data_IF_577460356432
#
_entry.id   IF_577460356432
#
_cell.length_a   1.000
_cell.length_b   1.000
_cell.length_c   1.000
_cell.angle_alpha   90.00
_cell.angle_beta   90.00
_cell.angle_gamma   90.00
#
_symmetry.space_group_name_H-M   'P 1'
#
loop_
_entity.id
_entity.type
_entity.pdbx_description
1 polymer ?
#
# COMPACT_ATOMS: atom_id res chain seq x y z
N UNK A 1 24.76 7.00 55.45
CA UNK A 1 24.85 6.45 53.87
C UNK A 1 24.05 6.19 53.02
N UNK A 2 22.93 5.27 53.74
CA UNK A 2 21.81 4.92 52.90
C UNK A 2 20.92 5.75 52.50
N UNK A 3 20.42 7.14 53.25
CA UNK A 3 19.70 7.74 52.31
C UNK A 3 19.99 8.25 51.33
N UNK A 4 20.83 8.86 50.93
CA UNK A 4 21.06 9.40 49.92
C UNK A 4 21.02 8.66 48.48
N UNK A 5 21.52 7.56 48.86
CA UNK A 5 21.99 6.28 47.90
C UNK A 5 19.77 6.05 47.52
N UNK A 6 19.19 5.85 48.42
CA UNK A 6 17.75 5.79 47.90
C UNK A 6 16.74 7.05 47.24
N UNK A 7 17.78 8.43 47.68
CA UNK A 7 16.59 9.43 46.60
C UNK A 7 17.26 8.98 45.07
N UNK A 8 18.87 9.11 44.97
CA UNK A 8 19.34 9.10 43.56
C UNK A 8 18.34 8.06 42.52
N UNK A 9 18.41 6.48 43.47
CA UNK A 9 17.15 5.58 42.93
C UNK A 9 15.68 5.59 42.86
N UNK A 10 15.11 6.60 43.52
CA UNK A 10 13.95 7.31 43.20
C UNK A 10 14.00 8.21 42.18
N UNK A 11 14.76 9.45 41.75
CA UNK A 11 14.60 10.03 40.74
C UNK A 11 15.22 9.33 39.53
N UNK A 12 15.76 7.87 39.39
CA UNK A 12 16.02 7.17 38.25
C UNK A 12 14.35 6.71 37.79
N UNK A 13 13.84 6.17 38.77
CA UNK A 13 12.64 5.53 38.64
C UNK A 13 11.86 6.48 38.24
N UNK A 14 11.16 7.50 38.72
CA UNK A 14 10.48 8.84 38.06
C UNK A 14 11.14 8.81 36.72
N UNK A 15 12.23 9.32 36.49
CA UNK A 15 12.79 9.69 35.04
C UNK A 15 12.29 8.30 34.08
N UNK A 16 12.40 7.29 34.58
CA UNK A 16 11.88 6.53 33.47
C UNK A 16 10.44 6.09 33.67
N UNK A 17 10.02 6.53 34.25
CA UNK A 17 8.49 6.76 34.74
C UNK A 17 7.46 7.71 33.26
N UNK A 18 8.43 8.92 33.45
CA UNK A 18 8.22 10.37 32.74
C UNK A 18 8.65 9.68 31.36
N UNK A 19 9.93 9.44 30.78
CA UNK A 19 10.37 8.55 29.36
C UNK A 19 9.19 7.26 29.03
N UNK A 20 8.62 6.62 29.75
CA UNK A 20 7.57 5.37 29.48
C UNK A 20 5.93 6.31 29.22
N UNK A 21 5.91 7.43 29.86
CA UNK A 21 4.35 8.00 29.90
C UNK A 21 4.78 8.83 28.61
N UNK A 22 5.95 9.69 28.40
CA UNK A 22 6.39 9.91 27.14
C UNK A 22 6.09 9.59 25.68
N UNK A 23 6.76 8.21 25.82
CA UNK A 23 7.18 7.31 24.63
C UNK A 23 5.53 6.82 24.25
N UNK A 24 4.68 6.86 25.59
CA UNK A 24 3.06 6.33 25.37
C UNK A 24 2.18 7.01 24.42
N UNK A 25 2.63 8.22 25.05
CA UNK A 25 2.10 9.45 24.46
C UNK A 25 2.65 9.26 23.27
N UNK A 26 3.99 9.88 22.59
CA UNK A 26 4.33 9.77 21.50
C UNK A 26 3.89 8.54 19.67
N UNK A 27 3.75 7.28 20.90
CA UNK A 27 3.14 5.94 20.27
C UNK A 27 1.58 6.73 19.77
N UNK A 28 1.26 6.73 20.66
CA UNK A 28 -0.91 7.34 20.39
C UNK A 28 -0.87 8.14 19.74
N UNK A 29 -0.13 9.13 19.82
CA UNK A 29 -0.09 11.10 19.13
C UNK A 29 0.17 10.03 17.24
N UNK A 30 1.30 8.84 17.27
CA UNK A 30 1.03 8.90 16.06
C UNK A 30 0.28 7.89 15.12
N UNK A 31 -0.14 6.95 16.11
CA UNK A 31 -1.20 6.36 16.11
C UNK A 31 -2.95 6.77 15.42
N UNK A 32 -2.70 7.67 16.27
CA UNK A 32 -4.25 8.77 15.66
C UNK A 32 -3.87 9.44 14.47
N UNK A 33 -2.42 9.86 14.11
CA UNK A 33 -2.44 10.68 12.98
C UNK A 33 -2.79 9.56 11.74
N UNK A 34 -2.05 8.71 12.01
CA UNK A 34 -2.22 7.54 10.51
C UNK A 34 -3.70 6.86 10.31
N UNK A 35 -4.40 6.72 11.30
CA UNK A 35 -5.80 6.36 11.68
C UNK A 35 -6.44 7.90 10.95
N UNK A 36 -6.21 8.81 11.15
CA UNK A 36 -7.06 10.10 10.55
C UNK A 36 -6.57 10.49 9.11
N UNK A 37 -5.44 10.18 8.68
CA UNK A 37 -5.04 10.52 7.49
C UNK A 37 -5.76 8.81 6.39
N UNK A 38 -5.66 7.26 6.78
CA UNK A 38 -6.04 6.80 6.89
C UNK A 38 -7.92 7.00 6.47
N UNK A 39 -8.57 7.05 7.43
CA UNK A 39 -9.79 7.82 7.35
C UNK A 39 -10.31 8.44 5.75
N UNK A 40 -9.08 9.80 5.58
CA UNK A 40 -9.39 10.74 4.38
C UNK A 40 -8.87 9.91 2.80
N UNK A 41 -7.94 8.74 3.39
CA UNK A 41 -7.79 8.46 1.80
C UNK A 41 -8.78 7.72 1.88
N UNK A 42 -9.64 6.65 2.72
CA UNK A 42 -10.69 5.89 2.28
C UNK A 42 -12.01 6.63 2.13
N UNK A 43 -11.85 8.01 2.25
CA UNK A 43 -13.12 8.97 1.85
C UNK A 43 -12.58 8.65 0.17
N UNK A 44 -11.53 8.98 -0.25
CA UNK A 44 -11.11 8.73 -1.68
C UNK A 44 -11.84 7.35 -2.29
N UNK A 45 -11.83 6.37 -1.77
CA UNK A 45 -12.90 5.55 -2.60
C UNK A 45 -14.20 6.02 -2.74
N UNK A 46 -14.65 6.34 -1.97
CA UNK A 46 -16.17 7.11 -1.99
C UNK A 46 -16.37 8.27 -3.56
N UNK A 47 -14.98 9.31 -2.99
CA UNK A 47 -14.68 9.90 -5.02
C UNK A 47 -14.32 9.65 -5.56
N UNK A 48 -13.69 8.33 -5.97
CA UNK A 48 -13.94 7.97 -7.07
C UNK A 48 -14.92 7.08 -7.74
N UNK A 49 -15.80 6.42 -6.61
CA UNK A 49 -17.18 6.03 -6.98
C UNK A 49 -18.16 7.09 -7.50
N UNK A 50 -18.19 7.94 -6.86
CA UNK A 50 -18.73 9.09 -7.45
C UNK A 50 -18.11 9.68 -8.91
N UNK A 51 -16.91 9.71 -8.85
CA UNK A 51 -16.32 10.56 -10.35
C UNK A 51 -16.98 9.44 -11.44
N UNK A 52 -16.58 7.84 -11.36
CA UNK A 52 -17.18 6.39 -11.87
C UNK A 52 -18.16 6.64 -12.38
N UNK A 53 -19.27 7.01 -11.39
CA UNK A 53 -20.80 6.92 -11.53
C UNK A 53 -20.94 8.49 -12.66
N UNK A 54 -20.38 9.30 -12.20
CA UNK A 54 -20.55 10.65 -12.88
C UNK A 54 -19.93 10.54 -14.44
N UNK A 55 -19.15 9.57 -14.74
CA UNK A 55 -18.76 9.47 -16.16
C UNK A 55 -19.19 8.38 -17.10
N UNK A 56 -19.63 7.56 -16.41
CA UNK A 56 -20.55 6.38 -17.32
C UNK A 56 -22.22 6.94 -17.92
N UNK A 57 -22.84 5.79 -18.38
CA UNK A 57 -24.47 6.15 -18.75
C UNK A 57 -25.36 5.21 -17.63
N UNK A 58 -26.20 6.41 -16.99
CA UNK A 58 -27.07 6.19 -15.79
C UNK A 58 -27.68 4.60 -15.91
N UNK A 59 -27.49 3.87 -17.09
CA UNK A 59 -28.34 2.15 -17.28
C UNK A 59 -26.91 1.62 -16.85
N UNK A 60 -26.10 2.21 -16.37
CA UNK A 60 -24.39 1.25 -15.91
C UNK A 60 -24.19 1.83 -14.53
N UNK A 61 -24.39 2.53 -14.14
CA UNK A 61 -24.32 3.88 -13.05
C UNK A 61 -23.81 2.19 -11.86
N UNK A 62 -24.95 1.36 -11.65
CA UNK A 62 -25.31 0.36 -10.59
C UNK A 62 -24.12 -0.40 -10.54
N UNK A 63 -24.10 -0.93 -11.63
CA UNK A 63 -22.92 -2.03 -11.59
C UNK A 63 -21.30 -1.55 -11.59
N UNK A 64 -21.41 -0.13 -11.80
CA UNK A 64 -19.87 0.46 -11.80
C UNK A 64 -19.64 0.36 -9.97
N UNK A 65 -20.89 1.12 -9.37
CA UNK A 65 -21.02 1.76 -7.84
C UNK A 65 -20.52 0.13 -7.53
N UNK A 66 -21.05 -1.22 -7.83
CA UNK A 66 -20.41 -2.41 -7.51
C UNK A 66 -19.84 -2.23 -7.13
N UNK A 67 -18.65 -2.44 -8.30
CA UNK A 67 -17.70 -3.02 -8.56
C UNK A 67 -16.37 -2.05 -7.74
N UNK A 68 -16.80 -0.90 -7.69
CA UNK A 68 -15.99 -0.23 -6.44
C UNK A 68 -16.43 -0.35 -5.26
N UNK A 69 -16.96 -0.72 -4.70
CA UNK A 69 -17.24 -1.25 -3.70
C UNK A 69 -16.49 -2.60 -3.05
N UNK A 70 -16.73 -3.62 -4.08
CA UNK A 70 -16.34 -4.81 -4.18
C UNK A 70 -14.62 -4.69 -4.75
N UNK A 71 -14.10 -3.78 -5.18
CA UNK A 71 -12.91 -3.49 -4.90
C UNK A 71 -11.82 -3.04 -3.77
N UNK A 72 -13.10 -2.72 -2.68
CA UNK A 72 -12.51 -2.48 -1.53
C UNK A 72 -12.42 -3.44 -0.24
N UNK A 73 -13.70 -4.03 -0.83
CA UNK A 73 -13.69 -5.48 0.24
C UNK A 73 -12.91 -6.91 -0.44
N UNK A 74 -12.17 -7.14 -1.84
CA UNK A 74 -11.29 -7.27 -2.34
C UNK A 74 -9.73 -7.39 -2.11
N UNK A 75 -9.39 -5.51 -1.59
CA UNK A 75 -8.49 -5.27 -1.75
C UNK A 75 -8.27 -5.40 0.07
N UNK A 76 -8.77 -5.26 0.77
CA UNK A 76 -8.72 -5.37 2.12
C UNK A 76 -8.46 -7.06 2.50
N UNK A 77 -9.28 -8.05 1.80
CA UNK A 77 -8.81 -9.45 2.40
C UNK A 77 -7.23 -9.89 1.45
N UNK A 78 -7.20 -9.25 0.04
CA UNK A 78 -6.00 -9.07 -0.52
C UNK A 78 -4.79 -9.22 0.22
N UNK A 79 -5.03 -8.18 0.68
CA UNK A 79 -3.76 -7.26 1.53
C UNK A 79 -3.60 -7.31 3.12
N UNK A 80 -4.59 -8.39 3.55
CA UNK A 80 -4.71 -8.84 4.84
C UNK A 80 -4.25 -10.47 5.15
N UNK A 81 -4.14 -10.98 3.52
CA UNK A 81 -3.86 -12.17 3.46
C UNK A 81 -2.45 -12.53 3.61
N UNK A 82 -1.99 -12.04 2.03
CA UNK A 82 -0.31 -11.90 1.66
C UNK A 82 0.26 -10.50 1.54
N UNK A 83 -0.72 -9.64 1.04
CA UNK A 83 0.03 -8.18 1.06
C UNK A 83 0.89 -7.52 1.85
N UNK A 84 0.24 -7.79 3.53
CA UNK A 84 1.18 -7.28 4.38
C UNK A 84 2.36 -7.79 4.71
N UNK A 85 2.15 -9.24 4.35
CA UNK A 85 3.50 -10.11 4.45
C UNK A 85 4.80 -9.95 3.14
N UNK A 86 4.00 -9.49 2.23
CA UNK A 86 5.14 -9.27 0.92
C UNK A 86 5.43 -7.66 0.92
N UNK A 87 4.90 -6.74 1.74
CA UNK A 87 5.26 -5.50 1.40
C UNK A 87 5.83 -5.14 3.06
N UNK A 88 6.05 -5.93 3.92
CA UNK A 88 6.48 -5.49 5.56
C UNK A 88 6.91 -6.82 5.97
N UNK A 89 6.96 -7.65 5.81
CA UNK A 89 7.22 -9.00 6.42
C UNK A 89 9.27 -8.98 6.48
N UNK A 90 9.19 -9.13 7.43
CA UNK A 90 10.79 -9.32 7.56
C UNK A 90 11.48 -10.44 6.41
N UNK A 91 12.71 -9.49 6.17
CA UNK A 91 13.62 -10.30 5.10
C UNK A 91 15.26 -10.02 5.68
N UNK A 92 14.95 -11.92 5.66
CA UNK A 92 16.45 -12.31 5.72
C UNK A 92 17.62 -11.61 4.92
N UNK A 93 18.38 -11.32 5.13
CA UNK A 93 19.87 -10.54 4.33
C UNK A 93 20.17 -11.63 2.93
N UNK A 94 19.46 -12.54 2.58
CA UNK A 94 19.85 -13.03 1.28
C UNK A 94 19.16 -12.40 -0.01
N UNK A 95 19.41 -12.63 -0.84
CA UNK A 95 18.88 -11.45 -2.49
C UNK A 95 17.67 -12.08 -2.90
N UNK A 96 17.03 -12.94 -1.67
CA UNK A 96 15.14 -12.86 -1.85
C UNK A 96 14.53 -12.01 -1.32
N UNK A 97 15.15 -12.11 0.38
CA UNK A 97 14.57 -10.63 0.89
C UNK A 97 14.66 -9.20 0.42
N UNK A 98 15.44 -8.96 -0.89
CA UNK A 98 15.87 -7.52 -1.25
C UNK A 98 14.40 -7.28 -2.43
N UNK A 99 13.82 -8.07 -2.50
CA UNK A 99 12.84 -8.02 -3.34
C UNK A 99 11.07 -8.68 -2.84
N UNK A 100 11.44 -8.91 -1.58
CA UNK A 100 10.04 -9.94 -1.65
C UNK A 100 10.34 -10.29 0.25
N UNK A 101 9.61 -9.88 0.97
CA UNK A 101 9.15 -9.56 2.08
C UNK A 101 8.34 -11.35 2.49
N UNK A 102 8.58 -12.11 3.62
CA UNK A 102 8.05 -13.62 3.78
C UNK A 102 7.69 -13.93 5.10
N UNK A 103 7.26 -13.08 5.65
CA UNK A 103 6.21 -13.38 6.56
C UNK A 103 5.39 -12.60 7.13
N UNK A 104 5.06 -12.55 8.22
CA UNK A 104 3.70 -12.27 9.13
C UNK A 104 2.17 -12.33 8.26
N UNK A 105 2.38 -13.58 7.56
CA UNK A 105 0.88 -13.66 6.63
C UNK A 105 0.01 -13.83 7.62
N UNK A 106 -1.39 -13.46 6.63
CA UNK A 106 -2.53 -12.88 8.16
C UNK A 106 -2.30 -12.25 9.02
N UNK A 107 -1.91 -11.15 9.32
CA UNK A 107 -0.95 -10.75 10.26
C UNK A 107 -0.79 -11.06 11.84
N UNK A 108 -0.03 -12.47 11.10
CA UNK A 108 0.33 -12.96 12.33
C UNK A 108 1.55 -12.39 13.19
N UNK A 109 1.49 -12.84 14.81
CA UNK A 109 1.93 -11.73 15.55
C UNK A 109 2.06 -10.65 15.35
N UNK A 110 0.96 -9.48 14.46
CA UNK A 110 1.57 -8.18 14.17
C UNK A 110 1.14 -7.66 15.34
N UNK A 111 1.58 -6.08 15.42
CA UNK A 111 1.44 -4.64 16.09
C UNK A 111 0.31 -3.87 15.90
N UNK A 112 1.34 -3.12 14.98
CA UNK A 112 0.96 -2.23 14.43
C UNK A 112 -0.50 -1.78 13.55
N UNK A 113 -1.51 -2.63 14.25
CA UNK A 113 -2.87 -2.06 13.14
C UNK A 113 -2.86 -0.37 12.57
N UNK A 114 -2.53 0.18 12.98
CA UNK A 114 -3.00 2.02 12.55
C UNK A 114 -1.88 1.63 11.31
N UNK A 115 -0.71 1.14 11.01
CA UNK A 115 -0.17 1.29 10.18
C UNK A 115 -0.74 0.37 8.51
N UNK A 116 -0.48 -0.96 9.43
CA UNK A 116 -1.57 -1.56 8.35
C UNK A 116 -2.93 -0.82 7.42
N UNK A 117 -3.76 -0.49 8.30
CA UNK A 117 -4.81 0.54 7.33
C UNK A 117 -4.91 1.25 6.90
N UNK A 118 -3.74 2.21 6.88
CA UNK A 118 -3.01 3.40 6.23
C UNK A 118 -2.60 2.37 4.89
N UNK A 119 -1.72 1.36 4.82
CA UNK A 119 -1.46 0.95 4.04
C UNK A 119 -2.47 -0.18 3.21
N UNK A 120 -3.49 -0.38 3.33
CA UNK A 120 -3.90 -0.90 3.11
C UNK A 120 -4.55 -0.06 1.88
N UNK A 121 -5.31 1.00 2.75
CA UNK A 121 -6.28 2.04 1.95
C UNK A 121 -5.69 2.78 0.65
N UNK A 122 -4.08 2.53 1.12
CA UNK A 122 -3.45 3.46 -0.37
C UNK A 122 -3.64 2.08 -1.21
N UNK A 123 -3.31 1.48 -1.25
CA UNK A 123 -3.12 -0.62 -2.25
C UNK A 123 -4.48 -0.34 -2.70
N UNK A 124 -5.79 -0.49 -1.92
CA UNK A 124 -7.18 -0.12 -2.39
C UNK A 124 -7.23 1.25 -3.49
N UNK A 125 -6.97 2.15 -2.56
CA UNK A 125 -7.15 3.47 -3.92
C UNK A 125 -6.26 3.51 -5.13
N UNK A 126 -5.18 2.60 -5.04
CA UNK A 126 -4.30 2.33 -6.72
C UNK A 126 -5.13 1.44 -7.24
N UNK A 127 -5.77 0.48 -6.59
CA UNK A 127 -6.51 -0.30 -7.84
C UNK A 127 -7.79 0.06 -8.49
N UNK A 128 -7.81 1.26 -7.51
CA UNK A 128 -9.22 2.19 -8.17
C UNK A 128 -8.87 2.90 -8.89
N UNK A 129 -8.02 3.36 -9.07
CA UNK A 129 -7.60 4.79 -10.06
C UNK A 129 -7.68 3.74 -11.41
N UNK A 130 -7.29 2.14 -11.12
CA UNK A 130 -6.99 2.02 -12.43
C UNK A 130 -8.72 1.44 -13.04
N UNK A 131 -9.71 1.29 -12.25
CA UNK A 131 -11.17 0.93 -12.53
C UNK A 131 -11.64 2.29 -13.28
N UNK A 132 -11.38 3.30 -13.12
CA UNK A 132 -11.70 4.53 -14.00
C UNK A 132 -11.35 4.58 -15.27
N UNK A 133 -9.75 4.06 -15.87
CA UNK A 133 -9.40 3.78 -17.23
C UNK A 133 -10.36 2.92 -17.76
N UNK A 134 -10.96 2.22 -17.20
CA UNK A 134 -11.87 0.87 -17.81
C UNK A 134 -13.19 0.62 -17.80
N UNK A 135 -13.49 1.52 -17.22
CA UNK A 135 -15.28 1.95 -17.05
C UNK A 135 -15.57 1.50 -18.23
N UNK A 136 -16.87 1.24 -17.80
CA UNK A 136 -17.45 0.57 -18.94
C UNK A 136 -17.13 -1.06 -20.12
N UNK A 137 -16.24 -0.40 -20.33
CA UNK A 137 -15.27 -2.15 -21.05
C UNK A 137 -14.88 -3.51 -20.65
N UNK A 138 -14.97 -3.55 -19.78
CA UNK A 138 -14.21 -4.76 -18.64
C UNK A 138 -15.60 -5.63 -18.25
N UNK A 139 -15.36 -6.83 -18.41
CA UNK A 139 -16.45 -7.50 -18.36
C UNK A 139 -16.00 -8.13 -16.47
N UNK A 140 -17.30 -8.13 -15.37
CA UNK A 140 -17.18 -8.07 -14.11
C UNK A 140 -15.88 -9.24 -13.57
N UNK A 141 -15.46 -10.74 -14.20
CA UNK A 141 -15.13 -11.41 -13.86
C UNK A 141 -13.33 -11.17 -13.81
N UNK A 142 -13.15 -10.64 -15.18
CA UNK A 142 -11.76 -9.95 -15.15
C UNK A 142 -11.32 -8.83 -14.43
N UNK A 143 -12.16 -7.86 -13.70
CA UNK A 143 -12.13 -7.34 -12.87
C UNK A 143 -11.57 -7.45 -11.76
N UNK A 144 -12.40 -8.21 -10.87
CA UNK A 144 -12.12 -8.75 -9.62
C UNK A 144 -10.71 -9.84 -9.62
N UNK A 145 -10.78 -10.56 -10.74
CA UNK A 145 -9.09 -10.81 -11.07
C UNK A 145 -7.96 -10.10 -10.74
N UNK A 146 -8.24 -9.02 -11.72
CA UNK A 146 -7.09 -7.81 -11.93
C UNK A 146 -7.21 -7.55 -10.17
N UNK A 147 -7.98 -6.55 -9.53
CA UNK A 147 -7.81 -6.12 -8.30
C UNK A 147 -7.93 -6.95 -7.33
N UNK A 148 -7.44 -8.22 -7.42
CA UNK A 148 -6.99 -9.19 -6.60
C UNK A 148 -5.29 -9.62 -6.42
N UNK A 149 -5.17 -9.55 -8.07
CA UNK A 149 -3.42 -9.48 -8.03
C UNK A 149 -2.87 -8.52 -7.61
N UNK A 150 -3.28 -7.19 -7.99
CA UNK A 150 -2.69 -5.81 -7.83
C UNK A 150 -3.07 -6.04 -6.14
N UNK A 151 -3.71 -5.78 -5.23
CA UNK A 151 -3.97 -5.84 -4.49
C UNK A 151 -3.03 -6.98 -3.46
N UNK A 152 -2.76 -7.83 -3.92
CA UNK A 152 -2.17 -8.92 -3.49
C UNK A 152 -0.63 -9.26 -3.30
N UNK A 153 -0.47 -8.87 -4.84
CA UNK A 153 0.97 -9.15 -5.32
C UNK A 153 1.50 -7.99 -5.57
N UNK A 154 0.97 -7.07 -6.79
CA UNK A 154 1.80 -5.87 -7.70
C UNK A 154 1.88 -4.40 -6.56
N UNK A 155 1.37 -4.35 -5.46
CA UNK A 155 1.28 -3.40 -4.92
C UNK A 155 2.24 -3.55 -3.56
N UNK A 156 1.57 -4.86 -2.87
CA UNK A 156 2.57 -5.12 -1.67
C UNK A 156 4.07 -5.25 -2.42
N UNK A 157 4.48 -5.89 -3.31
CA UNK A 157 5.81 -6.41 -4.11
C UNK A 157 6.85 -4.65 -4.22
N UNK A 158 5.83 -3.96 -5.00
CA UNK A 158 6.49 -2.13 -5.08
C UNK A 158 6.74 -1.67 -3.92
N UNK A 159 5.39 -1.46 -3.03
CA UNK A 159 5.72 -1.09 -1.05
C UNK A 159 7.26 -1.57 -0.66
N UNK A 160 7.55 -3.01 -1.04
CA UNK A 160 8.66 -3.66 0.21
C UNK A 160 10.11 -2.55 -0.86
N UNK A 161 10.23 -2.69 -2.19
CA UNK A 161 10.98 -2.09 -2.76
C UNK A 161 11.39 -0.64 -2.46
N UNK A 162 10.41 0.52 -2.09
CA UNK A 162 10.62 1.98 -2.21
C UNK A 162 10.47 2.28 -0.77
N UNK A 163 9.45 1.01 0.50
CA UNK A 163 9.19 2.08 1.61
C UNK A 163 9.83 0.84 2.26
N UNK A 164 10.25 -0.20 2.22
CA UNK A 164 10.86 -1.09 3.29
C UNK A 164 12.22 -1.00 3.33
N UNK A 165 13.09 -0.32 4.41
CA UNK A 165 14.25 -0.20 4.97
C UNK A 165 15.15 -1.94 4.44
N UNK A 166 14.42 -2.59 3.78
CA UNK A 166 15.38 -3.51 3.08
C UNK A 166 15.25 -3.73 1.76
N UNK A 167 14.40 -2.79 1.24
CA UNK A 167 13.90 -2.61 -0.31
C UNK A 167 15.50 -2.09 -0.90
N UNK A 168 15.57 -2.96 -2.49
CA UNK A 168 16.62 -2.60 -3.26
C UNK A 168 16.24 -1.40 -3.57
N UNK A 169 16.09 -0.63 -3.64
CA UNK A 169 15.27 0.64 -3.78
C UNK A 169 15.18 1.70 -3.11
N UNK A 170 15.15 1.60 -1.73
CA UNK A 170 15.47 1.82 -0.82
C UNK A 170 16.68 2.11 0.07
N UNK A 171 17.46 0.82 -0.28
CA UNK A 171 19.15 0.78 -0.01
C UNK A 171 20.15 1.40 -1.29
N UNK A 172 19.12 1.48 -2.66
CA UNK A 172 20.33 1.86 -3.37
C UNK A 172 21.68 1.13 -3.55
N UNK A 173 22.12 2.01 -5.05
CA UNK A 173 23.51 1.24 -5.22
C UNK A 173 24.10 1.68 -4.49
N UNK A 174 25.05 1.04 -3.51
CA UNK A 174 26.24 1.57 -3.10
C UNK A 174 27.68 1.08 -3.98
N UNK A 175 28.03 2.09 -4.60
CA UNK A 175 29.51 1.61 -5.16
C UNK A 175 30.20 3.14 -4.38
N UNK A 176 31.31 2.78 -4.14
CA UNK A 176 32.77 3.38 -3.24
C UNK A 176 32.47 4.34 -3.33
N UNK A 177 32.30 5.48 -4.37
CA UNK A 177 32.42 6.75 -4.50
C UNK A 177 31.03 7.26 -4.52
N UNK A 178 30.03 7.23 -4.62
CA UNK A 178 28.44 7.60 -4.40
C UNK A 178 27.70 6.90 -3.49
N UNK A 179 27.15 7.34 -2.58
CA UNK A 179 26.04 6.94 -1.71
C UNK A 179 24.57 8.12 -2.49
N UNK A 180 24.00 6.81 -3.72
CA UNK A 180 22.82 7.46 -4.03
C UNK A 180 21.98 6.63 -2.89
N UNK A 181 21.91 7.32 -1.80
CA UNK A 181 20.29 6.75 -1.15
C UNK A 181 19.57 7.39 -2.10
N UNK A 182 18.82 6.26 -2.52
CA UNK A 182 17.47 7.01 -3.21
C UNK A 182 16.30 7.64 -1.85
N UNK A 183 16.69 8.35 -0.96
CA UNK A 183 15.36 8.58 -0.20
C UNK A 183 14.90 9.48 -0.69
N UNK A 184 13.62 8.54 -0.74
CA UNK A 184 12.30 9.14 -1.38
C UNK A 184 12.28 10.27 -2.41
N UNK A 185 13.08 9.76 -3.62
CA UNK A 185 13.32 11.13 -4.39
C UNK A 185 12.18 10.81 -5.32
N UNK A 186 11.27 12.02 -5.36
CA UNK A 186 10.04 12.20 -5.77
C UNK A 186 9.98 11.30 -7.12
N UNK A 187 11.17 11.87 -7.67
CA UNK A 187 11.55 10.79 -9.35
C UNK A 187 11.67 9.49 -9.45
N UNK A 188 12.13 8.51 -8.41
CA UNK A 188 11.73 7.29 -8.73
C UNK A 188 10.43 6.89 -8.18
N UNK A 189 9.77 7.15 -7.19
CA UNK A 189 8.57 7.18 -6.92
C UNK A 189 7.27 7.50 -8.09
N UNK A 190 7.59 8.43 -8.52
CA UNK A 190 7.22 9.08 -10.20
C UNK A 190 7.26 7.84 -11.30
N UNK A 191 8.94 7.26 -11.23
CA UNK A 191 8.92 6.29 -12.37
C UNK A 191 8.11 5.36 -11.82
N UNK A 192 8.50 4.48 -10.90
CA UNK A 192 7.83 3.63 -10.69
C UNK A 192 5.74 3.32 -10.22
N UNK A 193 5.68 4.60 -10.18
CA UNK A 193 4.03 5.07 -10.67
C UNK A 193 4.01 4.75 -11.92
N UNK A 194 4.57 5.66 -12.70
CA UNK A 194 4.59 5.64 -13.96
C UNK A 194 4.87 4.04 -14.65
N UNK A 195 5.78 3.56 -14.21
CA UNK A 195 5.76 1.87 -14.60
C UNK A 195 5.15 1.52 -14.34
N UNK A 196 4.02 1.25 -13.01
CA UNK A 196 2.85 1.16 -12.88
C UNK A 196 1.96 0.94 -13.69
N UNK A 197 1.14 2.58 -13.50
CA UNK A 197 0.53 2.61 -14.45
C UNK A 197 0.75 1.97 -16.04
N UNK A 198 1.57 2.53 -16.81
CA UNK A 198 1.89 1.78 -17.76
C UNK A 198 1.96 0.39 -17.78
N UNK A 199 2.47 -0.37 -16.68
CA UNK A 199 2.04 -1.97 -17.11
C UNK A 199 0.87 -2.60 -16.93
N UNK A 200 0.53 -1.83 -15.46
CA UNK A 200 -1.46 -1.96 -15.13
C UNK A 200 -2.11 -2.20 -16.33
N UNK A 201 -2.10 -0.71 -16.90
CA UNK A 201 -3.14 -0.28 -18.11
C UNK A 201 -2.99 -1.14 -19.08
N UNK A 202 -1.43 -1.57 -19.36
CA UNK A 202 -0.93 -2.29 -21.12
C UNK A 202 -1.55 -3.47 -20.59
N UNK A 203 -1.29 -4.45 -19.46
CA UNK A 203 -1.83 -5.45 -18.82
C UNK A 203 -3.07 -5.88 -18.59
N UNK A 204 -4.21 -4.90 -18.49
CA UNK A 204 -5.84 -4.96 -18.58
C UNK A 204 -5.97 -4.76 -19.89
N UNK A 205 -5.63 -3.81 -20.97
CA UNK A 205 -6.02 -3.82 -22.43
C UNK A 205 -5.62 -5.06 -23.08
N UNK A 206 -4.41 -5.89 -22.38
CA UNK A 206 -4.41 -7.10 -23.10
C UNK A 206 -5.36 -7.93 -22.75
N UNK A 207 -5.79 -8.04 -21.54
CA UNK A 207 -6.82 -9.00 -20.55
C UNK A 207 -7.72 -8.82 -21.17
N UNK A 208 -8.62 -7.72 -20.53
CA UNK A 208 -10.25 -7.07 -20.94
C UNK A 208 -10.56 -7.45 -22.80
N UNK A 209 -9.38 -7.85 -23.65
CA UNK A 209 -9.46 -7.87 -24.34
C UNK A 209 -10.25 -6.52 -25.52
N UNK A 210 -10.13 -5.23 -25.37
CA UNK A 210 -10.82 -4.23 -25.59
C UNK A 210 -10.26 -4.19 -26.97
N UNK A 211 -11.70 -4.86 -28.06
CA UNK A 211 -11.47 -4.55 -29.09
C UNK A 211 -12.13 -3.30 -29.65
N UNK A 212 -11.41 -2.76 -30.26
CA UNK A 212 -11.96 -1.11 -30.88
C UNK A 212 -12.73 -1.85 -32.01
N UNK A 213 -14.30 -1.47 -32.29
CA UNK A 213 -15.50 -1.64 -33.52
C UNK A 213 -14.39 -2.34 -34.98
N UNK A 214 -13.10 -1.53 -34.81
CA UNK A 214 -12.78 -2.63 -36.29
C UNK A 214 -12.10 -3.49 -36.41
N UNK A 215 -11.87 -4.16 -35.28
CA UNK A 215 -11.02 -5.59 -35.38
C UNK A 215 -9.78 -5.49 -35.19
N UNK A 216 -9.38 -4.08 -35.26
CA UNK A 216 -8.05 -4.34 -35.05
C UNK A 216 -7.30 -3.71 -33.77
N UNK A 217 -6.66 -5.06 -33.09
CA UNK A 217 -5.88 -4.77 -31.60
C UNK A 217 -5.06 -3.99 -31.97
N UNK A 218 -5.25 -3.13 -31.01
CA UNK A 218 -4.58 -2.07 -30.68
C UNK A 218 -2.97 -2.10 -30.19
N UNK A 219 -2.23 -3.06 -31.31
CA UNK A 219 -1.04 -3.00 -30.64
C UNK A 219 -0.02 -3.25 -32.54
N UNK A 220 -0.15 -2.29 -32.90
CA UNK A 220 1.06 -2.25 -33.80
C UNK A 220 2.26 -0.90 -33.39
#
# INVERSE_FOLDING_TARGET
>A
MSSGENYTAEIIELRNEIHQMQADFAENDNAFFLCSMALIIFLMQCGFAFLEAGAVRSKNTTNILIKNLLDSCIAIIGYWSLGWAFAYGDSSNNVIGLFIGHTQFFLAGFTNYPKFFFQYVFAATSATIVSGAVAERCEFANYITYCTVISTFVYPILTHWGWHPQGWMYLGIQTNDIHTTYLVSVRGVNRLLKIYFYTTVALLIRVCGIRNGDGVSVLT
#
